data_IF_042514041753
#
_entry.id   IF_042514041753
#
_cell.length_a   1.000
_cell.length_b   1.000
_cell.length_c   1.000
_cell.angle_alpha   90.00
_cell.angle_beta   90.00
_cell.angle_gamma   90.00
#
_symmetry.space_group_name_H-M   'P 1'
#
loop_
_entity.id
_entity.type
_entity.pdbx_description
1 polymer ?
2 polymer ?
3 non-polymer ?
4 water ?
#
# COMPACT_ATOMS: atom_id res chain seq x y z
N UNK A 1 16.68 -1.23 8.19
CA UNK A 1 15.27 -0.75 8.39
C UNK A 1 15.25 0.71 8.82
N UNK A 2 14.62 1.59 8.01
CA UNK A 2 14.46 2.97 8.43
C UNK A 2 13.68 3.07 9.74
N UNK A 3 14.04 4.04 10.57
CA UNK A 3 13.43 4.16 11.90
C UNK A 3 11.91 4.32 11.83
N UNK A 4 11.40 4.86 10.73
CA UNK A 4 9.96 5.08 10.55
C UNK A 4 9.35 4.12 9.53
N UNK A 5 9.97 2.95 9.38
CA UNK A 5 9.35 1.87 8.64
C UNK A 5 8.02 1.54 9.29
N UNK A 6 7.16 1.21 8.46
CA UNK A 6 5.88 0.51 8.56
C UNK A 6 6.01 -0.89 8.03
N UNK A 7 7.13 -1.71 7.52
CA UNK A 7 7.22 -3.11 7.10
C UNK A 7 7.07 -4.03 8.30
N UNK A 8 6.24 -5.05 8.14
CA UNK A 8 6.10 -6.15 9.12
C UNK A 8 7.48 -6.65 9.56
N UNK A 9 8.39 -6.78 8.60
CA UNK A 9 9.72 -7.33 8.87
C UNK A 9 10.72 -6.41 9.55
N UNK A 10 10.30 -5.22 9.98
CA UNK A 10 11.20 -4.27 10.65
C UNK A 10 10.87 -4.13 12.13
N UNK B 1 -4.16 -0.40 10.54
CA UNK B 1 -4.95 0.86 10.57
C UNK B 1 -5.33 1.23 11.99
N UNK B 2 -4.99 2.45 12.39
CA UNK B 2 -5.34 2.97 13.70
C UNK B 2 -6.68 3.67 13.62
N UNK B 3 -7.60 3.34 14.52
CA UNK B 3 -8.96 3.85 14.45
C UNK B 3 -9.66 3.32 13.21
N UNK B 4 -10.53 4.14 12.63
CA UNK B 4 -11.32 3.75 11.46
C UNK B 4 -12.25 2.61 11.78
N UNK B 5 -12.61 1.85 10.74
CA UNK B 5 -13.63 0.83 10.89
C UNK B 5 -13.22 -0.44 10.19
N UNK B 6 -13.69 -1.57 10.70
CA UNK B 6 -13.59 -2.82 9.97
C UNK B 6 -14.46 -2.73 8.71
N UNK B 7 -13.98 -3.36 7.66
CA UNK B 7 -14.61 -3.30 6.34
C UNK B 7 -14.54 -4.70 5.75
N UNK B 8 -15.02 -4.87 4.53
CA UNK B 8 -14.82 -6.11 3.77
C UNK B 8 -14.27 -5.76 2.41
N UNK B 9 -13.80 -6.78 1.70
CA UNK B 9 -13.12 -6.60 0.44
C UNK B 9 -14.02 -5.92 -0.60
N UNK B 10 -15.33 -6.11 -0.47
CA UNK B 10 -16.29 -5.52 -1.42
C UNK B 10 -16.21 -4.01 -1.46
N UNK B 11 -15.89 -3.39 -0.32
CA UNK B 11 -15.73 -1.94 -0.25
C UNK B 11 -14.34 -1.44 -0.62
N UNK B 12 -13.42 -2.37 -0.88
CA UNK B 12 -12.06 -2.03 -1.31
C UNK B 12 -11.54 -3.15 -2.22
N UNK B 13 -12.26 -3.43 -3.34
CA UNK B 13 -12.06 -4.63 -4.14
C UNK B 13 -10.80 -4.67 -4.99
N UNK B 14 -10.00 -3.62 -4.96
CA UNK B 14 -8.70 -3.59 -5.60
C UNK B 14 -7.61 -4.02 -4.63
N UNK B 15 -7.97 -4.19 -3.37
CA UNK B 15 -6.95 -4.50 -2.37
C UNK B 15 -6.39 -5.90 -2.55
N UNK B 16 -5.06 -5.98 -2.58
CA UNK B 16 -4.34 -7.22 -2.74
C UNK B 16 -3.61 -7.53 -1.45
N UNK B 17 -3.68 -8.79 -1.04
CA UNK B 17 -3.02 -9.29 0.16
C UNK B 17 -1.83 -10.14 -0.26
N UNK B 18 -0.63 -9.74 0.14
CA UNK B 18 0.59 -10.40 -0.32
C UNK B 18 1.29 -11.13 0.83
N UNK B 19 1.57 -12.39 0.60
CA UNK B 19 2.13 -13.25 1.60
C UNK B 19 3.40 -13.87 1.08
N UNK B 20 4.24 -14.29 2.00
CA UNK B 20 5.45 -15.00 1.65
C UNK B 20 5.56 -16.40 2.27
N UNK B 21 5.93 -17.38 1.46
CA UNK B 21 6.19 -18.72 1.94
C UNK B 21 7.63 -18.94 2.35
N UNK B 22 7.80 -19.43 3.56
CA UNK B 22 9.11 -19.67 4.13
C UNK B 22 9.65 -21.09 3.84
N UNK B 23 10.88 -21.39 4.24
CA UNK B 23 11.45 -22.72 3.97
C UNK B 23 10.65 -23.82 4.65
N UNK B 24 10.18 -23.54 5.85
CA UNK B 24 9.43 -24.49 6.67
C UNK B 24 8.09 -24.86 6.08
N UNK B 25 7.65 -24.13 5.08
CA UNK B 25 6.31 -24.28 4.55
C UNK B 25 5.35 -23.33 5.21
N UNK B 26 5.80 -22.54 6.19
CA UNK B 26 4.94 -21.53 6.78
C UNK B 26 4.75 -20.32 5.89
N UNK B 27 3.57 -19.74 5.92
CA UNK B 27 3.27 -18.59 5.10
C UNK B 27 2.78 -17.44 5.94
N UNK B 28 3.37 -16.28 5.76
CA UNK B 28 3.04 -15.15 6.58
C UNK B 28 2.83 -13.91 5.74
N UNK B 29 1.97 -13.05 6.23
CA UNK B 29 1.64 -11.81 5.53
C UNK B 29 2.82 -10.88 5.40
N UNK B 30 2.91 -10.23 4.24
CA UNK B 30 4.04 -9.37 3.89
C UNK B 30 3.56 -7.92 3.82
N UNK B 31 2.66 -7.63 2.89
CA UNK B 31 2.29 -6.26 2.57
C UNK B 31 0.96 -6.20 1.85
N UNK B 32 0.36 -5.02 1.82
CA UNK B 32 -0.76 -4.76 0.95
C UNK B 32 -0.30 -4.40 -0.46
N UNK B 33 -1.27 -4.28 -1.35
CA UNK B 33 -1.04 -3.88 -2.72
C UNK B 33 -2.36 -3.45 -3.32
N UNK B 34 -2.32 -2.97 -4.56
CA UNK B 34 -3.53 -2.60 -5.26
C UNK B 34 -3.51 -3.10 -6.71
N UNK B 35 -4.67 -3.59 -7.15
CA UNK B 35 -4.85 -4.14 -8.49
C UNK B 35 -5.13 -2.99 -9.47
N UNK B 36 -4.12 -2.65 -10.26
CA UNK B 36 -4.27 -1.52 -11.21
C UNK B 36 -4.66 -1.95 -12.62
N UNK B 37 -4.56 -3.26 -12.89
CA UNK B 37 -5.09 -3.86 -14.12
C UNK B 37 -5.18 -5.36 -13.86
N UNK B 38 -5.87 -6.13 -14.73
CA UNK B 38 -6.10 -7.54 -14.42
C UNK B 38 -4.85 -8.34 -14.10
N UNK B 39 -3.74 -8.04 -14.76
CA UNK B 39 -2.50 -8.80 -14.57
C UNK B 39 -1.49 -8.15 -13.63
N UNK B 40 -1.82 -6.99 -13.06
CA UNK B 40 -0.81 -6.19 -12.33
C UNK B 40 -1.26 -5.67 -10.99
N UNK B 41 -0.44 -5.97 -9.97
CA UNK B 41 -0.60 -5.42 -8.64
C UNK B 41 0.55 -4.48 -8.34
N UNK B 42 0.22 -3.31 -7.81
CA UNK B 42 1.22 -2.33 -7.41
C UNK B 42 1.36 -2.29 -5.89
N UNK B 43 2.61 -2.20 -5.42
CA UNK B 43 2.93 -2.23 -3.99
C UNK B 43 4.21 -1.42 -3.75
N UNK B 44 4.91 -1.73 -2.65
CA UNK B 44 6.15 -1.02 -2.29
C UNK B 44 7.36 -1.94 -2.43
N UNK B 45 8.49 -1.38 -2.83
CA UNK B 45 9.71 -2.19 -2.96
C UNK B 45 10.23 -2.65 -1.60
N UNK B 46 10.06 -1.85 -0.56
CA UNK B 46 10.59 -2.23 0.77
C UNK B 46 10.05 -3.60 1.22
N UNK B 47 8.89 -3.99 0.74
CA UNK B 47 8.26 -5.25 1.09
C UNK B 47 9.01 -6.46 0.63
N UNK B 48 9.73 -6.32 -0.46
CA UNK B 48 10.29 -7.44 -1.17
C UNK B 48 11.82 -7.46 -1.23
N UNK B 49 12.44 -6.35 -0.94
CA UNK B 49 13.85 -6.15 -1.15
C UNK B 49 14.75 -7.13 -0.39
N UNK B 50 14.34 -7.55 0.80
CA UNK B 50 15.04 -8.52 1.60
C UNK B 50 15.05 -9.96 1.09
N UNK B 51 14.01 -10.32 0.34
CA UNK B 51 13.87 -11.61 -0.30
C UNK B 51 13.26 -11.47 -1.72
N UNK B 52 14.14 -10.93 -2.72
CA UNK B 52 13.45 -10.61 -3.96
C UNK B 52 13.20 -11.72 -4.95
N UNK B 53 12.76 -12.85 -4.46
CA UNK B 53 12.48 -13.96 -5.33
C UNK B 53 11.00 -14.19 -5.55
N UNK B 54 10.55 -14.04 -6.77
CA UNK B 54 9.15 -14.12 -7.08
C UNK B 54 8.39 -15.37 -6.63
N UNK B 55 9.23 -16.48 -6.69
CA UNK B 55 8.68 -17.78 -6.36
C UNK B 55 8.14 -17.88 -4.97
N UNK B 56 8.69 -17.10 -4.06
CA UNK B 56 8.30 -17.21 -2.68
C UNK B 56 7.01 -16.51 -2.31
N UNK B 57 6.38 -15.82 -3.26
CA UNK B 57 5.23 -14.98 -2.94
C UNK B 57 3.90 -15.48 -3.51
N UNK B 58 2.85 -15.11 -2.80
CA UNK B 58 1.49 -15.44 -3.15
C UNK B 58 0.71 -14.14 -3.03
N UNK B 59 -0.18 -13.89 -3.99
CA UNK B 59 -1.05 -12.74 -3.95
C UNK B 59 -2.50 -13.22 -3.91
N UNK B 60 -3.26 -12.71 -2.95
CA UNK B 60 -4.70 -12.94 -2.92
C UNK B 60 -5.46 -11.68 -3.27
N UNK B 61 -6.52 -11.84 -4.05
CA UNK B 61 -7.49 -10.81 -4.32
C UNK B 61 -8.82 -11.34 -3.79
N UNK B 62 -9.74 -10.43 -3.50
CA UNK B 62 -11.06 -10.81 -2.98
C UNK B 62 -11.03 -11.36 -1.57
N UNK B 63 -9.98 -11.02 -0.83
CA UNK B 63 -9.72 -11.55 0.51
C UNK B 63 -10.01 -10.49 1.56
N UNK B 64 -10.93 -10.80 2.48
CA UNK B 64 -11.31 -9.84 3.53
C UNK B 64 -10.66 -10.18 4.88
N UNK B 65 -10.03 -11.35 5.00
CA UNK B 65 -9.40 -11.75 6.26
C UNK B 65 -7.96 -12.18 6.07
N UNK B 66 -7.18 -12.04 7.14
CA UNK B 66 -5.74 -12.17 7.11
C UNK B 66 -5.26 -13.62 7.03
N UNK B 67 -5.79 -14.47 7.92
CA UNK B 67 -5.31 -15.86 8.04
C UNK B 67 -6.40 -16.92 7.87
N UNK B 68 -7.51 -16.53 7.24
CA UNK B 68 -8.58 -17.46 6.89
C UNK B 68 -9.13 -17.09 5.50
N UNK B 69 -9.76 -18.05 4.84
CA UNK B 69 -10.23 -17.85 3.47
C UNK B 69 -11.55 -17.07 3.44
N UNK B 70 -11.71 -16.21 2.44
CA UNK B 70 -12.93 -15.47 2.15
C UNK B 70 -13.56 -16.06 0.92
N UNK B 71 -14.88 -16.23 0.91
CA UNK B 71 -15.54 -16.71 -0.30
C UNK B 71 -15.45 -15.63 -1.38
N UNK B 72 -15.11 -16.04 -2.60
CA UNK B 72 -14.87 -15.11 -3.69
C UNK B 72 -13.41 -14.75 -3.88
N UNK B 73 -12.54 -15.19 -2.98
CA UNK B 73 -11.12 -14.88 -3.08
C UNK B 73 -10.47 -15.65 -4.22
N UNK B 74 -9.35 -15.11 -4.70
CA UNK B 74 -8.60 -15.74 -5.77
C UNK B 74 -7.11 -15.66 -5.47
N UNK B 75 -6.45 -16.79 -5.65
CA UNK B 75 -5.03 -16.95 -5.35
C UNK B 75 -4.16 -16.87 -6.60
N UNK B 76 -3.10 -16.06 -6.56
CA UNK B 76 -2.17 -15.92 -7.69
C UNK B 76 -0.71 -16.09 -7.31
N UNK B 77 0.07 -16.60 -8.27
CA UNK B 77 1.52 -16.62 -8.21
C UNK B 77 2.06 -15.34 -8.86
N UNK B 78 3.33 -15.06 -8.65
CA UNK B 78 3.97 -13.87 -9.21
C UNK B 78 4.84 -14.26 -10.39
N UNK B 79 4.40 -13.88 -11.59
CA UNK B 79 5.12 -14.16 -12.84
C UNK B 79 6.34 -13.24 -13.01
N UNK B 80 6.21 -11.98 -12.58
CA UNK B 80 7.35 -11.06 -12.50
C UNK B 80 7.28 -10.20 -11.24
N UNK B 81 8.41 -10.07 -10.55
CA UNK B 81 8.51 -9.18 -9.39
C UNK B 81 9.40 -8.03 -9.77
N UNK B 82 8.83 -6.83 -9.90
CA UNK B 82 9.59 -5.69 -10.41
C UNK B 82 9.78 -4.62 -9.35
N UNK B 83 11.01 -4.48 -8.88
CA UNK B 83 11.36 -3.51 -7.87
C UNK B 83 11.99 -2.30 -8.55
N UNK B 84 11.84 -1.13 -7.96
CA UNK B 84 12.42 0.08 -8.57
C UNK B 84 13.96 0.11 -8.38
N UNK B 85 14.70 0.38 -9.45
CA UNK B 85 16.19 0.35 -9.38
C UNK B 85 16.79 1.48 -8.51
N UNK B 86 16.03 2.56 -8.33
CA UNK B 86 16.45 3.67 -7.49
C UNK B 86 15.86 3.66 -6.09
N UNK B 87 15.33 2.51 -5.65
CA UNK B 87 14.88 2.36 -4.28
C UNK B 87 16.06 2.53 -3.34
N UNK B 88 15.83 3.26 -2.27
CA UNK B 88 16.75 3.29 -1.16
C UNK B 88 16.05 3.44 0.15
N UNK B 89 16.66 2.95 1.20
CA UNK B 89 16.16 3.18 2.52
C UNK B 89 17.09 4.14 3.24
N UNK B 90 16.54 5.26 3.67
CA UNK B 90 17.27 6.29 4.38
C UNK B 90 17.19 5.96 5.82
N UNK B 91 17.72 6.83 6.65
CA UNK B 91 17.64 6.61 8.09
C UNK B 91 16.21 6.63 8.66
N UNK B 92 15.39 7.55 8.16
CA UNK B 92 13.95 7.65 8.43
C UNK B 92 13.04 7.06 7.36
N UNK B 93 13.30 7.46 6.13
CA UNK B 93 12.41 7.32 5.00
C UNK B 93 12.87 6.31 3.93
N UNK B 94 11.94 5.91 3.09
CA UNK B 94 12.24 5.16 1.89
C UNK B 94 12.06 6.07 0.72
N UNK B 95 12.81 5.83 -0.34
CA UNK B 95 12.71 6.57 -1.59
C UNK B 95 12.41 5.65 -2.74
N UNK B 96 11.64 6.16 -3.69
CA UNK B 96 11.23 5.37 -4.86
C UNK B 96 10.61 4.04 -4.46
N UNK B 97 9.75 4.10 -3.46
CA UNK B 97 9.23 2.90 -2.81
C UNK B 97 8.00 2.46 -3.57
N UNK B 98 8.25 1.72 -4.63
CA UNK B 98 7.23 1.30 -5.57
C UNK B 98 7.68 0.01 -6.21
N UNK B 99 6.73 -0.91 -6.40
CA UNK B 99 7.01 -2.25 -6.91
C UNK B 99 5.82 -2.75 -7.71
N UNK B 100 6.08 -3.58 -8.73
CA UNK B 100 5.04 -4.19 -9.54
C UNK B 100 5.13 -5.71 -9.48
N UNK B 101 3.98 -6.35 -9.35
CA UNK B 101 3.85 -7.79 -9.38
C UNK B 101 2.92 -8.14 -10.52
N UNK B 102 3.45 -8.87 -11.50
CA UNK B 102 2.60 -9.46 -12.53
C UNK B 102 2.07 -10.78 -12.02
N UNK B 103 0.75 -10.91 -11.94
CA UNK B 103 0.16 -12.07 -11.32
C UNK B 103 -0.41 -13.09 -12.31
N UNK B 104 -0.28 -14.36 -12.01
CA UNK B 104 -0.90 -15.38 -12.82
C UNK B 104 -1.32 -16.54 -11.93
N UNK B 105 -2.53 -17.04 -12.12
CA UNK B 105 -2.98 -18.22 -11.39
C UNK B 105 -2.27 -19.45 -11.91
N UNK B 106 -2.34 -20.55 -11.18
CA UNK B 106 -1.67 -21.75 -11.62
C UNK B 106 -2.22 -22.19 -12.94
N UNK B 107 -3.50 -21.94 -13.14
CA UNK B 107 -4.16 -22.05 -14.44
C UNK B 107 -3.71 -21.04 -15.53
N UNK B 108 -3.06 -19.95 -15.17
CA UNK B 108 -2.62 -18.99 -16.15
C UNK B 108 -3.49 -17.80 -16.43
N UNK B 109 -4.53 -17.59 -15.62
CA UNK B 109 -5.39 -16.42 -15.77
C UNK B 109 -5.00 -15.26 -14.87
N UNK B 110 -5.24 -14.06 -15.35
CA UNK B 110 -5.12 -12.83 -14.61
C UNK B 110 -6.41 -12.64 -13.83
N UNK B 111 -6.57 -11.54 -13.11
CA UNK B 111 -7.71 -11.36 -12.28
C UNK B 111 -8.95 -11.22 -13.12
N UNK B 112 -10.08 -11.69 -12.62
CA UNK B 112 -11.39 -11.51 -13.25
C UNK B 112 -12.30 -10.76 -12.28
N UNK B 113 -12.74 -9.54 -12.65
CA UNK B 113 -13.59 -8.75 -11.76
C UNK B 113 -14.83 -9.50 -11.29
N UNK B 114 -15.21 -9.24 -10.05
CA UNK B 114 -16.37 -9.86 -9.45
C UNK B 114 -16.89 -8.91 -8.37
N UNK B 115 -17.81 -9.42 -7.57
CA UNK B 115 -18.32 -8.69 -6.41
C UNK B 115 -17.17 -8.22 -5.52
N UNK B 116 -16.11 -9.03 -5.46
CA UNK B 116 -15.05 -8.84 -4.48
C UNK B 116 -13.70 -8.43 -5.08
N UNK B 117 -13.65 -8.25 -6.41
CA UNK B 117 -12.39 -7.91 -7.10
C UNK B 117 -12.67 -6.87 -8.21
N UNK B 118 -11.97 -5.74 -8.15
CA UNK B 118 -12.02 -4.74 -9.22
C UNK B 118 -10.68 -4.05 -9.30
N UNK B 119 -10.37 -3.48 -10.46
CA UNK B 119 -9.18 -2.65 -10.64
C UNK B 119 -9.45 -1.26 -10.07
N UNK B 120 -8.38 -0.50 -9.79
CA UNK B 120 -8.47 0.89 -9.36
C UNK B 120 -7.73 1.71 -10.44
N UNK B 121 -8.25 2.89 -10.75
CA UNK B 121 -7.66 3.71 -11.81
C UNK B 121 -6.38 4.37 -11.33
N UNK B 122 -5.45 4.56 -12.26
CA UNK B 122 -4.27 5.35 -12.01
C UNK B 122 -4.59 6.81 -12.27
N UNK B 123 -3.94 7.73 -11.53
CA UNK B 123 -4.14 9.15 -11.80
C UNK B 123 -3.45 9.57 -13.09
N UNK B 124 -3.78 10.75 -13.60
CA UNK B 124 -3.05 11.33 -14.72
C UNK B 124 -1.67 11.77 -14.25
N UNK B 125 -0.69 11.73 -15.14
CA UNK B 125 0.69 12.04 -14.77
C UNK B 125 0.81 13.40 -14.06
N UNK B 126 1.41 13.38 -12.88
CA UNK B 126 1.61 14.57 -12.03
C UNK B 126 0.34 15.26 -11.51
N UNK B 127 -0.82 14.62 -11.75
CA UNK B 127 -2.13 15.12 -11.30
C UNK B 127 -2.52 14.53 -9.94
N UNK B 128 -2.55 15.37 -8.91
CA UNK B 128 -2.99 14.99 -7.56
C UNK B 128 -4.17 15.84 -7.09
N UNK B 129 -4.93 15.36 -6.08
CA UNK B 129 -5.95 16.22 -5.47
C UNK B 129 -5.29 17.29 -4.59
N UNK B 130 -6.07 18.30 -4.18
CA UNK B 130 -5.51 19.41 -3.41
C UNK B 130 -5.31 18.98 -1.97
N UNK B 131 -4.45 19.69 -1.24
CA UNK B 131 -4.31 19.48 0.19
C UNK B 131 -5.68 19.69 0.85
N UNK B 132 -5.98 18.88 1.86
CA UNK B 132 -7.27 18.89 2.53
C UNK B 132 -8.32 18.00 1.90
N UNK B 133 -7.97 17.31 0.82
CA UNK B 133 -8.88 16.33 0.23
C UNK B 133 -8.88 15.07 1.11
N UNK B 134 -10.07 14.53 1.35
CA UNK B 134 -10.24 13.31 2.12
C UNK B 134 -9.98 12.08 1.25
N UNK B 135 -9.14 11.17 1.73
CA UNK B 135 -8.78 9.95 0.99
C UNK B 135 -8.94 8.71 1.84
N UNK B 136 -8.94 7.53 1.22
CA UNK B 136 -9.14 6.28 1.96
C UNK B 136 -7.87 5.45 1.96
N UNK B 137 -7.57 4.87 3.13
CA UNK B 137 -6.49 3.90 3.26
C UNK B 137 -7.08 2.60 3.81
N UNK B 138 -6.48 1.47 3.42
CA UNK B 138 -7.02 0.15 3.73
C UNK B 138 -5.85 -0.78 4.05
N UNK B 139 -6.05 -1.71 4.99
CA UNK B 139 -5.03 -2.73 5.25
C UNK B 139 -5.26 -3.62 6.46
N UNK B 140 -4.35 -4.58 6.63
CA UNK B 140 -4.37 -5.52 7.75
C UNK B 140 -3.32 -5.08 8.77
N UNK B 141 -2.94 -3.80 8.73
CA UNK B 141 -1.93 -3.29 9.67
C UNK B 141 -2.43 -3.23 11.10
N UNK B 142 -1.50 -3.05 12.02
CA UNK B 142 -1.84 -2.93 13.43
C UNK B 142 -2.88 -1.83 13.74
N UNK B 143 -3.73 -2.13 14.72
CA UNK B 143 -4.75 -1.21 15.22
C UNK B 143 -4.19 -0.28 16.30
N UNK B 144 -2.99 -0.59 16.78
CA UNK B 144 -2.29 0.19 17.81
C UNK B 144 -0.78 0.04 17.57
N UNK B 145 -0.06 1.15 17.68
CA UNK B 145 1.41 1.17 17.53
C UNK B 145 2.06 0.05 18.33
N UNK B 146 1.55 -0.17 19.53
CA UNK B 146 2.15 -1.07 20.52
C UNK B 146 1.71 -2.53 20.42
N UNK B 147 0.76 -2.83 19.54
CA UNK B 147 0.29 -4.20 19.38
C UNK B 147 1.38 -5.12 18.84
N UNK B 148 1.24 -6.40 19.15
CA UNK B 148 2.12 -7.47 18.67
C UNK B 148 1.40 -8.30 17.59
N UNK B 149 0.07 -8.26 17.60
CA UNK B 149 -0.77 -8.99 16.65
C UNK B 149 -1.40 -8.07 15.64
N UNK B 150 -1.75 -8.64 14.49
CA UNK B 150 -2.43 -7.94 13.42
C UNK B 150 -3.90 -8.31 13.40
N UNK B 151 -4.76 -7.38 12.99
CA UNK B 151 -6.18 -7.67 12.92
C UNK B 151 -6.49 -8.71 11.86
N UNK B 152 -7.48 -9.55 12.13
CA UNK B 152 -7.87 -10.63 11.22
C UNK B 152 -8.87 -10.19 10.18
N UNK B 153 -9.53 -9.05 10.41
CA UNK B 153 -10.45 -8.49 9.44
C UNK B 153 -9.88 -7.17 8.88
N UNK B 154 -10.08 -6.99 7.58
CA UNK B 154 -9.60 -5.81 6.88
C UNK B 154 -10.22 -4.55 7.46
N UNK B 155 -9.43 -3.49 7.52
CA UNK B 155 -9.85 -2.21 8.06
C UNK B 155 -9.62 -1.12 7.04
N UNK B 156 -10.34 -0.02 7.19
CA UNK B 156 -10.14 1.18 6.39
C UNK B 156 -10.40 2.40 7.25
N UNK B 157 -9.89 3.54 6.80
CA UNK B 157 -10.15 4.80 7.48
C UNK B 157 -9.95 5.92 6.47
N UNK B 158 -10.26 7.14 6.89
CA UNK B 158 -10.13 8.31 6.05
C UNK B 158 -9.07 9.23 6.62
N UNK B 159 -8.19 9.70 5.74
CA UNK B 159 -7.20 10.70 6.09
C UNK B 159 -7.26 11.82 5.05
N UNK B 160 -6.68 12.95 5.40
CA UNK B 160 -6.68 14.12 4.54
C UNK B 160 -5.27 14.41 4.05
N UNK B 161 -5.16 14.73 2.77
CA UNK B 161 -3.88 15.11 2.17
C UNK B 161 -3.32 16.35 2.85
N UNK B 162 -2.01 16.33 3.07
CA UNK B 162 -1.31 17.45 3.68
C UNK B 162 -0.42 18.08 2.61
N UNK B 163 -0.33 19.41 2.62
CA UNK B 163 0.49 20.12 1.65
C UNK B 163 1.96 19.76 1.81
N UNK B 164 2.72 19.87 0.73
CA UNK B 164 4.15 19.70 0.83
C UNK B 164 4.78 20.72 1.79
N UNK B 165 4.32 21.97 1.70
CA UNK B 165 4.72 23.06 2.61
C UNK B 165 4.57 22.67 4.07
N UNK B 166 3.40 22.17 4.43
CA UNK B 166 3.12 21.80 5.82
C UNK B 166 3.93 20.57 6.26
N UNK B 167 4.05 19.59 5.39
CA UNK B 167 4.74 18.35 5.70
C UNK B 167 6.22 18.56 5.88
N UNK B 168 6.76 19.59 5.26
CA UNK B 168 8.17 19.87 5.34
C UNK B 168 8.57 20.73 6.53
N UNK B 169 7.62 21.16 7.35
CA UNK B 169 7.96 21.89 8.55
C UNK B 169 8.81 20.97 9.42
N UNK B 170 9.88 21.57 10.10
CA UNK B 170 10.72 20.64 10.84
C UNK B 170 10.04 19.89 11.95
N UNK B 171 8.99 20.44 12.55
CA UNK B 171 8.32 19.70 13.60
C UNK B 171 7.48 18.56 13.01
N UNK B 172 7.27 18.58 11.69
CA UNK B 172 6.70 17.44 11.01
C UNK B 172 7.86 16.55 10.54
N UNK B 173 8.13 16.51 9.25
CA UNK B 173 9.23 15.69 8.78
C UNK B 173 10.50 16.43 8.29
N UNK B 174 10.43 17.73 8.23
CA UNK B 174 11.53 18.56 7.78
C UNK B 174 12.03 18.22 6.39
N UNK B 175 13.31 17.89 6.30
CA UNK B 175 13.98 17.68 5.04
C UNK B 175 13.71 16.31 4.41
N UNK B 176 13.22 15.37 5.21
CA UNK B 176 13.14 13.98 4.78
C UNK B 176 11.96 13.70 3.83
N UNK B 177 11.02 14.63 3.72
CA UNK B 177 9.91 14.50 2.77
C UNK B 177 10.31 15.14 1.45
N UNK B 178 10.10 14.42 0.34
CA UNK B 178 10.42 14.95 -0.98
C UNK B 178 9.15 15.05 -1.80
N UNK B 179 9.27 15.67 -2.98
CA UNK B 179 8.12 15.92 -3.83
C UNK B 179 7.62 14.64 -4.51
N UNK B 180 8.36 13.54 -4.37
CA UNK B 180 7.91 12.25 -4.88
C UNK B 180 7.09 11.48 -3.84
N UNK B 181 6.85 12.12 -2.70
CA UNK B 181 6.03 11.58 -1.62
C UNK B 181 4.80 12.48 -1.33
N UNK B 182 3.76 11.89 -0.73
CA UNK B 182 2.58 12.63 -0.26
C UNK B 182 2.35 12.35 1.22
N UNK B 183 2.11 13.40 2.01
CA UNK B 183 1.72 13.21 3.40
C UNK B 183 0.20 13.21 3.54
N UNK B 184 -0.32 12.45 4.47
CA UNK B 184 -1.73 12.46 4.80
C UNK B 184 -1.92 12.08 6.25
N UNK B 185 -2.89 12.67 6.91
CA UNK B 185 -3.17 12.34 8.29
C UNK B 185 -4.53 12.85 8.69
N UNK B 186 -4.96 12.45 9.85
CA UNK B 186 -6.15 12.95 10.43
C UNK B 186 -5.90 14.33 11.03
N UNK B 187 -6.89 15.29 10.75
CA UNK B 187 -6.62 16.61 11.34
C UNK B 187 -6.52 16.60 12.86
N UNK B 188 -7.16 15.69 13.56
CA UNK B 188 -6.93 15.57 15.00
C UNK B 188 -5.95 14.46 15.39
N UNK B 189 -5.28 13.86 14.43
CA UNK B 189 -4.29 12.81 14.67
C UNK B 189 -4.84 11.58 15.39
N UNK B 190 -6.06 11.20 15.10
CA UNK B 190 -6.73 10.08 15.76
C UNK B 190 -6.75 8.76 14.97
N UNK B 191 -6.52 8.80 13.69
CA UNK B 191 -6.55 7.62 12.85
C UNK B 191 -5.44 7.68 11.84
N UNK B 192 -4.93 6.55 11.42
CA UNK B 192 -3.74 6.48 10.57
C UNK B 192 -3.50 5.08 10.03
N UNK B 193 -2.59 4.95 9.08
CA UNK B 193 -2.03 3.65 8.72
C UNK B 193 -0.93 3.32 9.74
N UNK B 194 -0.58 2.05 9.84
CA UNK B 194 0.41 1.62 10.83
C UNK B 194 1.16 0.43 10.28
N UNK B 195 2.03 -0.15 11.11
CA UNK B 195 2.87 -1.27 10.67
C UNK B 195 2.02 -2.39 10.07
N UNK B 196 2.39 -2.84 8.87
CA UNK B 196 1.63 -3.88 8.18
C UNK B 196 0.61 -3.37 7.17
N UNK B 197 0.36 -2.06 7.15
CA UNK B 197 -0.41 -1.42 6.08
C UNK B 197 0.47 -1.08 4.88
N UNK B 198 1.79 -1.24 5.02
CA UNK B 198 2.67 -0.84 3.95
C UNK B 198 2.40 -1.58 2.61
N UNK B 199 2.61 -0.88 1.52
CA UNK B 199 2.32 -1.39 0.19
C UNK B 199 0.88 -1.15 -0.23
N UNK B 200 0.01 -0.86 0.74
CA UNK B 200 -1.42 -0.66 0.46
C UNK B 200 -1.80 0.70 -0.11
N UNK B 201 -3.09 0.86 -0.50
CA UNK B 201 -3.56 2.02 -1.25
C UNK B 201 -3.96 3.22 -0.42
N UNK B 202 -3.66 4.39 -0.95
CA UNK B 202 -4.31 5.65 -0.57
C UNK B 202 -5.16 6.05 -1.76
N UNK B 203 -6.49 6.05 -1.58
CA UNK B 203 -7.41 6.20 -2.70
C UNK B 203 -8.19 7.50 -2.53
N UNK B 204 -8.14 8.37 -3.54
CA UNK B 204 -8.85 9.64 -3.50
C UNK B 204 -9.75 9.76 -4.75
N UNK B 205 -10.80 10.54 -4.66
CA UNK B 205 -11.59 10.79 -5.83
C UNK B 205 -10.91 11.93 -6.55
N UNK B 206 -10.52 11.72 -7.79
CA UNK B 206 -9.89 12.77 -8.55
C UNK B 206 -10.63 12.82 -9.85
N UNK B 207 -11.23 13.96 -10.14
CA UNK B 207 -12.35 14.03 -11.06
C UNK B 207 -13.44 13.15 -10.50
N UNK B 208 -13.99 12.26 -11.31
CA UNK B 208 -15.09 11.43 -10.90
C UNK B 208 -14.71 10.02 -10.69
N UNK B 209 -13.42 9.78 -10.51
CA UNK B 209 -12.89 8.45 -10.44
C UNK B 209 -12.21 8.19 -9.10
N UNK B 210 -12.53 7.09 -8.46
CA UNK B 210 -11.73 6.53 -7.37
C UNK B 210 -10.34 6.29 -7.96
N UNK B 211 -9.32 6.99 -7.44
CA UNK B 211 -7.98 6.95 -8.05
C UNK B 211 -6.88 6.56 -7.04
N UNK B 212 -5.94 5.73 -7.47
CA UNK B 212 -4.77 5.37 -6.64
C UNK B 212 -3.76 6.50 -6.59
N UNK B 213 -3.86 7.31 -5.55
CA UNK B 213 -3.01 8.48 -5.37
C UNK B 213 -1.71 8.17 -4.62
N UNK B 214 -1.77 7.30 -3.60
CA UNK B 214 -0.59 6.95 -2.81
C UNK B 214 -0.44 5.46 -2.53
N UNK B 215 0.80 5.07 -2.20
CA UNK B 215 1.14 3.75 -1.72
C UNK B 215 1.76 3.91 -0.32
N UNK B 216 1.21 3.20 0.67
CA UNK B 216 1.67 3.34 2.05
C UNK B 216 3.17 3.07 2.16
N UNK B 217 3.96 4.05 2.63
CA UNK B 217 5.42 3.91 2.64
C UNK B 217 6.08 4.00 4.02
N UNK B 218 5.94 5.13 4.70
CA UNK B 218 6.57 5.32 6.02
C UNK B 218 5.92 6.40 6.88
N UNK B 219 6.27 6.38 8.16
CA UNK B 219 5.84 7.40 9.10
C UNK B 219 6.31 7.10 10.52
N UNK B 220 6.45 8.12 11.34
CA UNK B 220 6.84 7.92 12.71
C UNK B 220 5.66 7.92 13.59
N UNK B 221 5.65 6.71 14.56
CA UNK B 221 4.65 5.90 15.23
C UNK B 221 3.45 5.70 14.31
N UNK B 222 2.23 5.65 14.85
CA UNK B 222 1.06 5.66 14.04
C UNK B 222 0.12 6.57 14.79
N UNK B 223 -0.53 7.48 14.10
CA UNK B 223 -1.47 8.41 14.73
C UNK B 223 -0.81 9.22 15.84
N UNK B 224 0.39 9.70 15.60
CA UNK B 224 1.15 10.46 16.57
C UNK B 224 1.19 11.89 16.13
N UNK B 225 0.96 12.80 17.05
CA UNK B 225 0.81 14.20 16.69
C UNK B 225 2.02 14.70 15.95
N UNK B 226 1.72 15.43 14.87
CA UNK B 226 2.67 16.07 13.99
C UNK B 226 3.54 15.11 13.20
N UNK B 227 3.11 13.88 13.03
CA UNK B 227 3.84 12.94 12.20
C UNK B 227 2.87 12.22 11.27
N UNK B 228 2.67 12.74 10.08
CA UNK B 228 1.72 12.16 9.14
C UNK B 228 2.17 10.84 8.55
N UNK B 229 1.25 10.14 7.88
CA UNK B 229 1.63 9.01 7.04
C UNK B 229 2.27 9.56 5.79
N UNK B 230 3.29 8.87 5.27
CA UNK B 230 3.94 9.27 4.05
C UNK B 230 3.76 8.17 3.00
N UNK B 231 3.46 8.60 1.79
CA UNK B 231 3.00 7.73 0.75
C UNK B 231 3.77 8.01 -0.52
N UNK B 232 4.06 6.95 -1.28
CA UNK B 232 4.63 7.10 -2.61
C UNK B 232 3.61 7.79 -3.51
N UNK B 233 4.06 8.84 -4.20
CA UNK B 233 3.20 9.68 -5.02
C UNK B 233 3.04 9.04 -6.38
N UNK B 234 1.94 8.31 -6.57
CA UNK B 234 1.75 7.47 -7.75
C UNK B 234 1.82 8.25 -9.05
N UNK B 235 1.33 9.50 -9.02
CA UNK B 235 1.27 10.35 -10.22
C UNK B 235 2.65 10.67 -10.79
N UNK B 236 3.68 10.56 -9.97
CA UNK B 236 5.05 10.81 -10.40
C UNK B 236 5.72 9.58 -11.02
N UNK B 237 5.03 8.44 -11.05
CA UNK B 237 5.65 7.19 -11.49
C UNK B 237 4.96 6.52 -12.69
N UNK B 238 4.09 7.24 -13.40
CA UNK B 238 3.38 6.63 -14.53
C UNK B 238 4.29 6.08 -15.63
N UNK B 239 5.34 6.82 -16.03
CA UNK B 239 6.20 6.26 -17.07
C UNK B 239 6.81 4.93 -16.65
N UNK B 240 7.38 4.88 -15.45
CA UNK B 240 7.90 3.63 -14.89
C UNK B 240 6.85 2.53 -14.94
N UNK B 241 5.64 2.86 -14.47
CA UNK B 241 4.56 1.88 -14.42
C UNK B 241 4.22 1.38 -15.84
N UNK B 242 4.00 2.30 -16.77
CA UNK B 242 3.60 1.92 -18.14
C UNK B 242 4.69 1.17 -18.92
N UNK B 243 5.97 1.43 -18.61
CA UNK B 243 7.09 0.74 -19.23
C UNK B 243 7.04 -0.76 -18.94
N UNK B 244 6.48 -1.11 -17.78
CA UNK B 244 6.40 -2.50 -17.36
C UNK B 244 5.05 -3.12 -17.69
N UNK B 245 3.97 -2.36 -17.56
CA UNK B 245 2.63 -2.91 -17.84
C UNK B 245 2.36 -3.11 -19.34
N UNK B 246 3.18 -2.50 -20.19
CA UNK B 246 3.37 -3.00 -21.56
C UNK B 246 4.34 -4.19 -21.49
N UNK B 247 3.94 -5.34 -22.05
CA UNK B 247 4.76 -6.55 -22.02
C UNK B 247 4.83 -7.20 -23.40
X LIG C 1 4.35 2.62 8.27
X LIG C 1 4.02 2.78 9.73
X LIG C 1 3.74 4.24 10.06
X LIG C 1 2.75 4.86 9.18
X LIG C 1 2.72 4.44 7.81
X LIG C 1 3.07 2.99 7.58
X LIG C 1 1.99 5.84 9.61
X LIG C 1 1.16 6.39 8.87
X LIG C 1 2.00 6.31 10.84
#
# INVERSE_FOLDING_TARGET
>A
CPAYSAYIGC
>B
IIGGEFTTIENQPWFAAIYRRHRGGSVTYVCGGSLISPCWVISATHCFIDYPKKEDYIVYLGRSRLNSNTQGEMKFEVENLILHKDYSADTLAYHNDIALLKIRSKEGRCAQPSRTIQTIALPSMYNDPQFGTSCEITGFGKEQSTDYLYPEQLKMTVVKLISHRECQQPHYYGSEVTTKMLCAADPQWKTDSCQGDSGGPLVCSLQGRMTLTGIVSWGRGCALKDKPGVYTRVSHFLPWIRSHTKE
>C hetero
1 MRZ C1 C6 C5 N4 C3 C2 C7 N8 N9
#
